data_IF_104836437412
#
_entry.id   IF_104836437412
#
_cell.length_a   1.000
_cell.length_b   1.000
_cell.length_c   1.000
_cell.angle_alpha   90.00
_cell.angle_beta   90.00
_cell.angle_gamma   90.00
#
_symmetry.space_group_name_H-M   'P 1'
#
loop_
_entity.id
_entity.type
_entity.pdbx_description
1 polymer ?
#
# COMPACT_ATOMS: atom_id res chain seq x y z
N UNK A 1 10.81 0.48 6.26
CA UNK A 1 9.77 0.58 5.62
C UNK A 1 9.30 2.10 5.19
N UNK A 2 9.18 3.20 5.73
CA UNK A 2 8.96 4.68 5.59
C UNK A 2 9.42 4.74 4.49
N UNK A 3 10.90 4.62 4.17
CA UNK A 3 11.71 5.10 2.97
C UNK A 3 10.91 4.76 1.77
N UNK A 4 10.48 3.71 1.61
CA UNK A 4 9.65 3.34 0.76
C UNK A 4 8.45 4.25 -0.26
N UNK A 5 7.90 4.61 1.29
CA UNK A 5 6.56 5.41 1.07
C UNK A 5 7.22 7.06 0.79
N UNK A 6 7.73 6.50 1.04
CA UNK A 6 8.87 8.71 0.74
C UNK A 6 8.92 8.18 -0.48
N UNK A 7 9.79 7.15 -0.91
CA UNK A 7 10.39 7.41 -2.44
C UNK A 7 8.72 6.96 -4.03
N UNK A 8 7.70 6.22 -3.36
CA UNK A 8 6.47 6.30 -3.57
C UNK A 8 5.84 7.61 -3.79
N UNK A 9 5.95 8.43 -2.68
CA UNK A 9 4.50 9.45 -2.61
C UNK A 9 5.71 10.64 -3.37
N UNK A 10 6.55 10.86 -3.61
CA UNK A 10 7.46 11.17 -4.36
C UNK A 10 7.35 11.39 -5.79
N UNK A 11 7.46 10.13 -6.02
CA UNK A 11 7.39 9.94 -7.56
C UNK A 11 5.94 9.79 -8.37
N UNK A 12 5.04 10.03 -7.49
CA UNK A 12 3.63 9.84 -7.69
C UNK A 12 2.94 10.80 -7.63
N UNK A 13 3.57 11.91 -6.64
CA UNK A 13 3.08 13.31 -6.06
C UNK A 13 4.10 14.41 -6.66
N UNK A 14 4.72 14.19 -7.07
CA UNK A 14 6.04 15.20 -6.90
C UNK A 14 6.27 16.28 -5.91
N UNK A 15 5.76 15.34 -5.12
CA UNK A 15 6.19 16.03 -3.35
C UNK A 15 6.76 15.44 -2.40
N UNK A 16 8.05 15.81 -2.17
CA UNK A 16 8.51 15.23 -0.84
C UNK A 16 8.08 14.98 0.37
N UNK A 17 7.21 14.43 0.69
CA UNK A 17 6.61 14.53 2.42
C UNK A 17 7.72 14.47 2.82
N UNK A 18 7.16 15.17 4.34
CA UNK A 18 7.66 14.85 5.60
C UNK A 18 6.96 13.68 6.42
N UNK A 19 8.04 12.85 7.35
CA UNK A 19 7.92 11.91 8.15
C UNK A 19 6.56 12.05 8.78
N UNK A 20 6.06 13.12 9.57
CA UNK A 20 4.91 13.57 9.86
C UNK A 20 3.85 14.02 8.92
N UNK A 21 3.67 13.93 7.99
CA UNK A 21 2.55 14.31 6.92
C UNK A 21 2.10 12.73 7.04
N UNK A 22 3.39 11.77 6.47
CA UNK A 22 3.05 10.68 6.13
C UNK A 22 2.08 9.84 7.57
N UNK A 23 3.05 9.83 8.59
CA UNK A 23 2.15 9.38 9.85
C UNK A 23 1.01 10.07 10.29
N UNK A 24 0.71 11.33 9.79
CA UNK A 24 -0.45 12.11 9.62
C UNK A 24 -1.73 11.36 8.86
N UNK A 25 -0.76 11.35 7.29
CA UNK A 25 -1.75 10.68 6.52
C UNK A 25 -2.44 9.12 6.81
N UNK A 26 -2.17 8.29 7.40
CA UNK A 26 -2.34 7.05 7.94
C UNK A 26 -3.35 7.12 8.77
N UNK A 27 -3.12 8.09 9.81
CA UNK A 27 -3.67 8.20 11.15
C UNK A 27 -5.30 9.21 10.77
N UNK A 28 -5.21 9.56 9.42
CA UNK A 28 -6.39 10.68 9.18
C UNK A 28 -7.78 9.60 9.65
N UNK A 29 -8.82 10.53 10.01
CA UNK A 29 -10.92 10.38 10.30
C UNK A 29 -11.35 9.74 9.24
N UNK A 30 -11.03 9.87 8.20
CA UNK A 30 -11.47 9.26 7.32
C UNK A 30 -11.50 8.11 6.80
N UNK A 31 -10.02 7.56 7.38
CA UNK A 31 -9.76 6.05 7.32
C UNK A 31 -9.97 5.21 8.78
N UNK A 32 -10.82 3.66 8.65
CA UNK A 32 -11.44 3.10 9.39
C UNK A 32 -10.22 2.88 10.41
N UNK A 33 -10.66 2.80 11.50
CA UNK A 33 -9.40 2.17 12.75
C UNK A 33 -8.70 1.08 12.25
N UNK A 34 -9.40 -0.08 12.32
CA UNK A 34 -9.03 -1.32 11.60
C UNK A 34 -8.00 -1.39 10.59
N UNK A 35 -8.25 -0.31 9.34
CA UNK A 35 -7.06 0.52 8.26
C UNK A 35 -6.07 0.61 8.98
N UNK A 36 -6.39 1.77 9.77
CA UNK A 36 -4.77 2.42 10.24
C UNK A 36 -3.85 1.97 10.83
N UNK A 37 -4.20 0.76 12.20
CA UNK A 37 -3.91 -0.28 12.86
C UNK A 37 -2.96 -1.26 11.80
N UNK A 38 -3.64 -1.39 10.27
CA UNK A 38 -2.98 -2.18 9.08
C UNK A 38 -2.20 -1.73 8.77
N UNK A 39 -2.16 -0.14 8.33
CA UNK A 39 -0.90 0.31 7.75
C UNK A 39 -0.39 0.64 8.91
N UNK A 40 -0.44 0.77 10.15
CA UNK A 40 0.98 1.34 11.65
C UNK A 40 1.54 -0.67 11.23
N UNK A 41 0.89 -1.81 11.28
CA UNK A 41 1.81 -3.24 11.36
C UNK A 41 2.51 -3.25 10.10
N UNK A 42 1.95 -2.29 8.98
CA UNK A 42 2.38 -2.87 7.74
C UNK A 42 3.88 -1.96 8.13
N UNK A 43 4.05 -0.48 8.54
CA UNK A 43 5.14 0.50 8.31
C UNK A 43 6.29 0.04 9.09
N UNK A 44 5.69 -1.04 10.52
CA UNK A 44 6.27 -1.10 11.49
C UNK A 44 7.20 -2.70 11.48
N UNK A 45 6.62 -2.98 10.08
CA UNK A 45 7.17 -4.85 10.05
C UNK A 45 6.62 -5.68 10.95
N UNK A 46 5.49 -5.97 11.52
CA UNK A 46 5.24 -6.38 12.28
C UNK A 46 4.59 -7.45 12.09
N UNK A 47 4.35 -7.69 10.68
CA UNK A 47 3.73 -8.90 10.26
C UNK A 47 4.84 -9.83 10.15
N UNK A 48 4.66 -11.46 10.92
CA UNK A 48 5.22 -12.56 10.76
C UNK A 48 6.41 -13.18 9.44
N UNK A 49 6.52 -12.40 8.56
CA UNK A 49 7.07 -12.88 7.07
C UNK A 49 8.18 -12.92 6.62
N UNK A 50 8.66 -13.54 5.71
CA UNK A 50 9.66 -13.41 5.27
C UNK A 50 11.11 -13.49 5.95
N UNK A 51 12.04 -12.50 6.29
CA UNK A 51 12.78 -12.24 7.22
C UNK A 51 12.54 -12.54 8.71
N UNK A 52 11.35 -12.39 8.88
CA UNK A 52 11.07 -12.54 10.33
C UNK A 52 11.70 -13.61 10.78
N UNK A 53 11.24 -14.99 9.65
CA UNK A 53 11.65 -16.31 9.78
C UNK A 53 13.39 -16.79 9.69
N UNK A 54 14.41 -16.27 9.19
CA UNK A 54 15.38 -16.22 8.86
C UNK A 54 16.05 -16.56 10.26
N UNK A 55 15.65 -16.85 10.99
CA UNK A 55 16.13 -17.08 12.59
C UNK A 55 15.87 -18.47 13.15
N UNK A 56 14.99 -18.73 12.75
CA UNK A 56 14.41 -20.15 12.70
C UNK A 56 14.57 -21.18 11.88
N UNK A 57 15.07 -22.49 12.17
CA UNK A 57 16.04 -23.50 11.37
C UNK A 57 14.28 -24.19 10.76
N UNK A 58 14.30 -24.87 9.72
CA UNK A 58 12.92 -25.42 9.34
C UNK A 58 11.36 -24.64 8.55
N UNK A 59 12.20 -23.10 8.62
CA UNK A 59 10.82 -22.23 8.25
C UNK A 59 11.19 -22.05 6.85
N UNK A 60 11.85 -21.82 6.30
CA UNK A 60 12.31 -21.45 5.03
C UNK A 60 11.23 -21.33 3.86
N UNK A 61 10.25 -22.05 3.97
CA UNK A 61 9.19 -22.74 3.26
C UNK A 61 8.19 -21.20 3.56
N UNK A 62 8.51 -20.62 4.85
CA UNK A 62 7.34 -19.46 5.23
C UNK A 62 8.61 -17.93 5.11
N UNK A 63 9.58 -18.08 4.29
CA UNK A 63 10.58 -17.34 3.93
C UNK A 63 10.59 -16.56 2.92
N UNK A 64 9.96 -17.86 1.97
CA UNK A 64 10.16 -17.27 0.58
C UNK A 64 8.21 -17.32 -0.09
N UNK A 65 8.21 -16.91 -1.05
CA UNK A 65 6.32 -16.69 -1.92
C UNK A 65 6.16 -18.14 -2.47
N UNK A 66 5.24 -18.73 -2.20
CA UNK A 66 5.11 -20.14 -2.89
C UNK A 66 5.42 -19.93 -4.33
N UNK A 67 4.80 -18.67 -4.74
CA UNK A 67 4.27 -18.59 -6.43
C UNK A 67 5.69 -18.04 -7.15
N UNK A 68 6.18 -17.13 -6.04
CA UNK A 68 7.67 -16.16 -7.23
C UNK A 68 8.91 -16.54 -6.51
N UNK A 69 8.95 -17.10 -5.64
CA UNK A 69 10.12 -17.68 -4.89
C UNK A 69 10.85 -16.46 -4.33
N UNK A 70 10.02 -15.27 -4.20
CA UNK A 70 11.34 -13.99 -4.01
C UNK A 70 10.69 -14.02 -2.15
N UNK A 71 11.90 -13.69 -1.55
CA UNK A 71 11.57 -13.23 0.06
C UNK A 71 10.53 -12.64 0.44
N UNK A 72 9.21 -13.14 1.50
CA UNK A 72 8.23 -12.59 1.39
C UNK A 72 8.13 -11.22 2.16
N UNK A 73 7.23 -10.11 1.84
CA UNK A 73 7.24 -8.75 2.57
C UNK A 73 5.49 -8.39 2.12
N UNK A 74 5.35 -7.32 3.57
CA UNK A 74 3.80 -6.89 3.18
C UNK A 74 4.12 -6.15 1.63
N UNK A 75 5.53 -5.90 1.22
CA UNK A 75 5.31 -5.31 -0.04
C UNK A 75 5.27 -6.25 -0.63
N UNK A 76 5.91 -7.65 -1.44
CA UNK A 76 5.50 -8.67 -1.30
C UNK A 76 4.58 -8.70 -1.70
N UNK A 77 3.70 -9.24 -1.15
CA UNK A 77 2.64 -9.86 -1.01
C UNK A 77 1.58 -8.50 -1.68
N UNK A 78 1.33 -7.57 -1.02
CA UNK A 78 0.14 -6.68 -1.80
C UNK A 78 -0.02 -5.74 -2.99
N UNK A 79 1.42 -5.21 -3.37
CA UNK A 79 1.37 -4.46 -4.81
C UNK A 79 2.77 -5.00 -5.90
N UNK A 80 3.63 -5.87 -5.43
CA UNK A 80 4.62 -6.59 -6.09
C UNK A 80 4.86 -8.03 -6.23
N UNK A 81 4.03 -8.73 -6.31
CA UNK A 81 3.85 -10.19 -6.41
C UNK A 81 3.13 -10.25 -7.60
N UNK A 82 3.92 -10.76 -8.93
CA UNK A 82 3.37 -10.86 -10.32
C UNK A 82 2.76 -11.86 -10.47
N UNK A 83 2.33 -12.75 -9.17
CA UNK A 83 2.11 -14.27 -9.93
C UNK A 83 0.85 -14.69 -8.96
N UNK A 84 0.78 -13.61 -8.05
CA UNK A 84 -0.30 -14.00 -6.60
C UNK A 84 -1.56 -14.06 -7.58
N UNK A 85 -2.72 -15.04 -7.40
CA UNK A 85 -4.03 -14.69 -7.64
C UNK A 85 -4.96 -13.68 -7.23
N UNK A 86 -4.50 -14.12 -5.63
CA UNK A 86 -5.65 -12.94 -4.61
C UNK A 86 -5.16 -11.40 -4.75
N UNK A 87 -3.92 -11.52 -5.07
CA UNK A 87 -3.43 -9.94 -5.54
C UNK A 87 -4.22 -9.31 -6.62
N UNK A 88 -4.73 -9.96 -7.96
CA UNK A 88 -4.97 -9.53 -9.42
C UNK A 88 -6.67 -9.25 -9.27
N UNK A 89 -7.28 -10.19 -8.19
CA UNK A 89 -8.94 -10.17 -7.88
C UNK A 89 -8.66 -8.68 -6.98
N UNK A 90 -7.79 -8.56 -5.56
CA UNK A 90 -8.42 -7.68 -5.00
C UNK A 90 -7.92 -6.50 -5.49
N UNK A 91 -7.11 -6.05 -6.45
CA UNK A 91 -6.64 -4.96 -7.54
C UNK A 91 -7.53 -4.35 -8.05
N UNK A 92 -8.32 -5.77 -8.67
CA UNK A 92 -10.12 -5.67 -10.13
C UNK A 92 -10.87 -4.78 -8.97
N UNK A 93 -11.00 -5.65 -7.98
CA UNK A 93 -12.06 -5.17 -6.94
C UNK A 93 -12.09 -3.74 -6.58
N UNK A 94 -10.86 -2.90 -5.72
CA UNK A 94 -10.30 -1.72 -5.77
C UNK A 94 -10.80 -0.72 -7.03
N UNK A 95 -10.14 -1.19 -8.13
CA UNK A 95 -10.67 -0.76 -8.97
C UNK A 95 -12.15 -0.14 -9.31
N UNK A 96 -13.16 -1.34 -9.41
CA UNK A 96 -13.95 -1.31 -9.45
C UNK A 96 -14.69 -0.28 -8.93
N UNK A 97 -14.08 -0.20 -7.04
CA UNK A 97 -14.88 0.50 -6.43
C UNK A 97 -14.52 1.74 -6.13
N UNK A 98 -13.07 1.96 -6.89
CA UNK A 98 -12.86 3.62 -7.26
C UNK A 98 -13.29 3.71 -8.48
N UNK A 99 -14.35 3.46 -9.52
CA UNK A 99 -14.94 3.55 -10.58
C UNK A 99 -16.23 4.29 -10.59
N UNK A 100 -16.86 3.33 -9.32
CA UNK A 100 -18.11 3.63 -8.80
C UNK A 100 -17.97 5.04 -7.82
N UNK A 101 -16.76 5.28 -7.30
CA UNK A 101 -16.98 6.78 -6.21
C UNK A 101 -16.44 7.93 -7.08
N UNK A 102 -15.98 8.06 -8.13
CA UNK A 102 -15.80 8.80 -9.33
C UNK A 102 -16.72 9.41 -10.11
N UNK A 103 -16.74 11.00 -10.85
CA UNK A 103 -17.08 11.07 -11.65
C UNK A 103 -16.97 10.65 -12.68
N UNK A 104 -17.28 10.73 -14.07
CA UNK A 104 -16.37 10.12 -15.25
C UNK A 104 -15.49 11.75 -15.91
N UNK A 105 -14.89 12.52 -14.94
CA UNK A 105 -13.86 13.35 -15.19
C UNK A 105 -12.58 12.47 -14.87
N UNK A 106 -12.61 11.39 -14.27
CA UNK A 106 -11.33 11.06 -13.68
C UNK A 106 -10.95 9.63 -14.35
N UNK A 107 -11.42 9.05 -15.16
CA UNK A 107 -11.73 7.77 -15.89
C UNK A 107 -10.26 7.47 -16.73
N UNK A 108 -8.84 7.82 -16.36
CA UNK A 108 -7.83 7.25 -17.06
C UNK A 108 -6.89 6.22 -16.07
N UNK A 109 -7.98 4.99 -15.61
CA UNK A 109 -7.16 3.82 -15.27
C UNK A 109 -6.79 2.67 -16.11
N UNK A 110 -5.76 2.90 -15.68
CA UNK A 110 -4.36 1.96 -16.40
C UNK A 110 -3.63 1.25 -15.37
N UNK A 111 -3.76 0.04 -15.41
CA UNK A 111 -2.80 -0.92 -14.38
C UNK A 111 -1.52 -0.51 -13.42
N UNK A 112 -0.85 0.32 -14.51
CA UNK A 112 0.50 0.43 -14.01
C UNK A 112 0.52 1.52 -13.20
N UNK A 113 -0.21 2.43 -12.66
CA UNK A 113 -0.79 3.60 -11.98
C UNK A 113 -1.47 3.34 -10.63
N UNK A 114 -1.98 2.11 -10.46
CA UNK A 114 -2.79 2.11 -9.16
C UNK A 114 -2.37 2.79 -8.03
N UNK A 115 -0.85 3.09 -7.62
CA UNK A 115 -1.10 3.37 -6.53
C UNK A 115 -0.97 5.53 -6.51
N UNK A 116 -0.90 6.12 -7.70
CA UNK A 116 -1.70 7.56 -7.80
C UNK A 116 -2.84 8.15 -7.15
N UNK A 117 -3.74 7.14 -7.60
CA UNK A 117 -5.08 7.61 -7.39
C UNK A 117 -5.77 7.41 -5.67
N UNK A 118 -5.07 6.72 -5.37
CA UNK A 118 -5.40 6.25 -3.55
C UNK A 118 -4.56 7.29 -3.03
N UNK A 119 -3.40 7.62 -3.12
CA UNK A 119 -2.80 8.91 -2.74
C UNK A 119 -3.05 10.20 -2.81
N UNK A 120 -3.36 10.23 -4.07
CA UNK A 120 -3.48 11.95 -4.87
C UNK A 120 -4.60 11.79 -4.01
N UNK A 121 -5.88 11.24 -3.66
CA UNK A 121 -7.49 11.34 -3.12
C UNK A 121 -7.27 11.66 -1.77
N UNK A 122 -6.37 10.97 -0.88
CA UNK A 122 -6.03 10.72 -0.01
C UNK A 122 -5.42 12.33 0.71
N UNK A 123 -4.13 12.87 -0.05
CA UNK A 123 -3.74 14.10 -0.42
C UNK A 123 -4.90 15.09 -0.94
N UNK A 124 -5.37 14.74 -1.32
CA UNK A 124 -6.40 15.70 -1.88
C UNK A 124 -7.51 16.52 -0.36
N UNK A 125 -8.05 15.08 0.17
CA UNK A 125 -9.07 15.20 1.14
C UNK A 125 -7.95 15.81 2.77
N UNK A 126 -6.93 15.92 2.67
CA UNK A 126 -6.05 16.59 3.92
C UNK A 126 -5.97 18.15 3.57
N UNK A 127 -5.73 18.31 2.41
CA UNK A 127 -5.61 19.96 1.42
C UNK A 127 -7.01 20.79 1.49
N UNK A 128 -8.58 19.89 1.82
CA UNK A 128 -9.76 20.85 1.85
C UNK A 128 -9.92 20.33 3.86
N UNK A 129 -9.24 20.16 4.66
CA UNK A 129 -9.32 20.30 6.33
C UNK A 129 -8.78 21.25 6.65
N UNK A 130 -7.70 22.06 5.85
CA UNK A 130 -7.41 23.54 6.05
C UNK A 130 -7.59 24.64 5.59
N UNK A 131 -9.02 24.37 4.97
CA UNK A 131 -9.98 26.06 4.86
C UNK A 131 -11.02 25.86 5.85
#
# INVERSE_FOLDING_TARGET
>A
NLEWIWCSVESFCDISPTNEAIWKSIHATTIQRLIRNFYWKCIHDIFHVGNFWNHIEMSQILETCPVCKFTESMKHVAPECYNTPGQELIWSLAEQLWLKKLPDSYTSFRKSRLFTTLVLVSLQLIGRISD
#
